data_IF_307747079585
#
_entry.id   IF_307747079585
#
_cell.length_a   1.000
_cell.length_b   1.000
_cell.length_c   1.000
_cell.angle_alpha   90.00
_cell.angle_beta   90.00
_cell.angle_gamma   90.00
#
_symmetry.space_group_name_H-M   'P 1'
#
loop_
_entity.id
_entity.type
_entity.pdbx_description
1 polymer ?
#
# COMPACT_ATOMS: atom_id res chain seq x y z
N UNK A 1 11.78 12.43 -5.11
CA UNK A 1 11.18 11.98 -4.13
C UNK A 1 12.37 9.91 -3.94
N UNK A 2 12.89 10.29 -3.31
CA UNK A 2 14.01 9.28 -2.88
C UNK A 2 13.69 8.06 -3.02
N UNK A 3 14.62 6.63 -3.41
CA UNK A 3 14.02 5.54 -4.25
C UNK A 3 13.64 4.42 -2.48
N UNK A 4 13.54 5.19 -1.07
CA UNK A 4 13.57 4.54 -0.38
C UNK A 4 11.66 3.91 0.26
N UNK A 5 11.08 4.75 -0.59
CA UNK A 5 9.50 4.08 -0.46
C UNK A 5 9.49 3.01 -1.99
N UNK A 6 10.23 2.69 -2.45
CA UNK A 6 10.15 1.40 -3.17
C UNK A 6 10.74 0.47 -2.64
N UNK A 7 11.41 0.42 -1.44
CA UNK A 7 11.67 -0.92 -0.71
C UNK A 7 10.63 -1.34 -0.20
N UNK A 8 9.54 -0.55 0.55
CA UNK A 8 8.80 -1.34 1.30
C UNK A 8 7.83 -2.07 1.39
N UNK A 9 7.55 -2.38 -0.21
CA UNK A 9 6.49 -2.99 -0.90
C UNK A 9 7.42 -4.53 -1.59
N UNK A 10 8.54 -4.62 -0.97
CA UNK A 10 9.23 -6.38 -1.26
C UNK A 10 8.44 -7.18 0.17
N UNK A 11 7.00 -7.62 -0.73
CA UNK A 11 6.42 -8.16 -0.07
C UNK A 11 7.98 -9.83 0.68
N UNK A 12 7.12 -10.53 2.02
CA UNK A 12 8.01 -11.47 2.64
C UNK A 12 8.22 -12.68 1.35
N UNK A 13 6.90 -12.72 0.21
CA UNK A 13 6.68 -13.54 -0.47
C UNK A 13 7.77 -13.33 -1.75
N UNK A 14 8.88 -11.91 -1.61
CA UNK A 14 9.56 -12.27 -2.56
C UNK A 14 11.05 -12.76 -2.35
N UNK A 15 11.59 -13.13 -0.91
CA UNK A 15 12.12 -13.56 -0.77
C UNK A 15 12.13 -15.08 -0.61
N UNK A 16 11.09 -15.89 0.03
CA UNK A 16 10.51 -16.96 -0.25
C UNK A 16 10.49 -17.40 -1.51
N UNK A 17 10.39 -16.91 -2.67
CA UNK A 17 10.00 -17.15 -3.94
C UNK A 17 11.25 -17.48 -4.90
N UNK A 18 12.71 -16.82 -4.17
CA UNK A 18 13.73 -16.37 -4.35
C UNK A 18 13.97 -15.46 -5.91
N UNK A 19 12.97 -14.23 -5.84
CA UNK A 19 12.38 -13.76 -7.36
C UNK A 19 12.39 -14.16 -8.07
N UNK A 20 11.63 -15.51 -8.19
CA UNK A 20 11.20 -16.29 -9.16
C UNK A 20 9.56 -15.72 -9.58
N UNK A 21 9.48 -15.71 -10.84
CA UNK A 21 8.02 -15.99 -11.48
C UNK A 21 7.67 -16.96 -11.65
N UNK A 22 6.09 -17.31 -12.83
CA UNK A 22 5.63 -18.35 -12.91
C UNK A 22 5.76 -20.01 -12.16
N UNK A 23 6.19 -20.35 -13.10
CA UNK A 23 5.98 -22.04 -12.84
C UNK A 23 7.13 -22.57 -11.35
N UNK A 24 8.07 -21.73 -11.63
CA UNK A 24 9.63 -21.78 -10.69
C UNK A 24 9.08 -21.46 -8.91
N UNK A 25 7.80 -20.44 -8.70
CA UNK A 25 7.01 -20.59 -7.58
C UNK A 25 6.22 -21.35 -7.57
N UNK A 26 5.69 -21.81 -8.12
CA UNK A 26 4.78 -22.89 -7.91
C UNK A 26 5.66 -24.33 -7.97
N UNK A 27 6.36 -24.25 -8.06
CA UNK A 27 7.09 -25.43 -7.37
C UNK A 27 7.67 -25.01 -6.40
N UNK A 28 8.54 -24.16 -6.06
CA UNK A 28 9.19 -23.42 -4.84
C UNK A 28 7.67 -24.04 -3.87
N UNK A 29 6.70 -23.60 -3.67
CA UNK A 29 5.61 -23.69 -2.69
C UNK A 29 5.16 -25.26 -2.46
N UNK A 30 4.66 -26.23 -3.59
CA UNK A 30 5.36 -27.61 -3.76
C UNK A 30 5.78 -27.88 -2.88
N UNK A 31 7.23 -27.79 -3.09
CA UNK A 31 8.60 -28.54 -2.52
C UNK A 31 8.75 -27.87 -0.67
N UNK A 32 8.41 -26.84 -0.68
CA UNK A 32 7.46 -26.29 0.87
C UNK A 32 6.87 -27.19 1.40
N UNK A 33 5.60 -26.97 0.61
CA UNK A 33 4.62 -27.83 1.24
C UNK A 33 5.48 -29.49 1.92
N UNK A 34 5.51 -30.38 0.87
CA UNK A 34 6.50 -31.30 0.90
C UNK A 34 7.37 -31.64 2.44
N UNK A 35 8.23 -30.38 2.32
CA UNK A 35 9.39 -30.42 3.11
C UNK A 35 8.32 -30.47 4.52
N UNK A 36 7.58 -29.45 4.88
CA UNK A 36 6.74 -28.99 6.00
C UNK A 36 6.12 -30.86 6.39
N UNK A 37 5.43 -31.62 5.55
CA UNK A 37 4.81 -32.75 5.91
C UNK A 37 6.13 -34.52 6.10
N UNK A 38 7.27 -33.32 5.79
CA UNK A 38 8.32 -34.52 5.85
C UNK A 38 8.70 -34.44 7.11
N UNK A 39 8.81 -32.91 7.88
CA UNK A 39 9.56 -32.74 9.27
C UNK A 39 8.96 -32.50 10.04
N UNK A 40 7.47 -32.74 9.95
CA UNK A 40 6.36 -32.20 10.74
C UNK A 40 5.83 -33.46 10.94
N UNK A 41 5.80 -34.02 12.41
CA UNK A 41 4.86 -35.56 12.62
C UNK A 41 2.94 -34.62 12.42
N UNK A 42 2.84 -36.10 11.82
CA UNK A 42 1.11 -35.96 11.01
C UNK A 42 0.25 -35.09 12.58
N UNK A 43 0.07 -35.77 13.52
CA UNK A 43 -0.34 -35.30 15.08
C UNK A 43 -0.03 -33.77 15.25
N UNK A 44 0.62 -33.30 14.49
CA UNK A 44 1.85 -32.09 14.92
C UNK A 44 1.25 -30.68 13.60
N UNK A 45 0.67 -31.65 12.64
CA UNK A 45 0.27 -30.90 11.31
C UNK A 45 -1.09 -30.63 10.68
N UNK A 46 -1.89 -29.71 10.88
CA UNK A 46 -2.98 -29.06 10.38
C UNK A 46 -2.98 -28.74 8.86
N UNK A 47 -3.20 -29.24 8.23
CA UNK A 47 -3.46 -28.80 6.14
C UNK A 47 -4.89 -28.56 6.61
N UNK A 48 -4.76 -26.86 6.03
CA UNK A 48 -6.22 -25.94 5.83
C UNK A 48 -6.35 -25.06 5.25
N UNK A 49 -7.46 -25.59 3.71
CA UNK A 49 -7.71 -24.40 2.88
C UNK A 49 -8.98 -23.13 3.55
N UNK A 50 -8.54 -22.25 3.78
CA UNK A 50 -9.70 -21.17 3.85
C UNK A 50 -11.03 -21.14 3.90
N UNK A 51 -11.48 -22.14 2.76
CA UNK A 51 -12.95 -22.66 2.60
C UNK A 51 -13.16 -23.83 3.43
N UNK A 52 -12.36 -24.15 4.74
CA UNK A 52 -12.93 -25.01 5.17
C UNK A 52 -12.96 -24.63 6.55
N UNK A 53 -13.06 -23.25 6.67
CA UNK A 53 -13.99 -22.09 7.79
C UNK A 53 -13.07 -22.67 9.22
N UNK A 54 -13.85 -22.86 10.23
CA UNK A 54 -13.44 -23.04 11.57
C UNK A 54 -13.47 -23.98 12.30
N UNK A 55 -13.92 -25.51 11.26
CA UNK A 55 -14.37 -26.42 11.96
C UNK A 55 -13.08 -27.74 12.14
N UNK A 56 -11.96 -27.47 11.03
CA UNK A 56 -10.79 -28.61 11.26
C UNK A 56 -10.08 -28.01 12.43
N UNK A 57 -9.91 -26.76 11.94
CA UNK A 57 -8.83 -26.01 12.90
C UNK A 57 -9.24 -25.80 14.00
N UNK A 58 -10.18 -25.67 14.63
CA UNK A 58 -10.87 -25.85 15.88
C UNK A 58 -11.09 -27.57 16.63
N UNK A 59 -11.10 -28.37 15.93
CA UNK A 59 -10.88 -29.78 16.23
C UNK A 59 -9.34 -30.13 16.09
N UNK A 60 -8.53 -29.68 15.78
CA UNK A 60 -7.24 -30.10 15.12
C UNK A 60 -6.23 -29.44 16.90
N UNK A 61 -7.09 -27.85 17.42
CA UNK A 61 -6.93 -27.84 18.31
C UNK A 61 -7.24 -27.89 20.02
N UNK A 62 -8.02 -28.95 19.80
CA UNK A 62 -9.15 -29.25 20.85
C UNK A 62 -10.16 -27.77 21.35
N UNK A 63 -10.28 -27.25 20.66
CA UNK A 63 -11.32 -25.86 20.94
C UNK A 63 -12.45 -25.87 20.64
N UNK A 64 -13.22 -25.40 21.32
CA UNK A 64 -14.99 -25.53 20.76
C UNK A 64 -14.87 -24.70 19.59
N UNK A 65 -15.66 -25.07 18.56
CA UNK A 65 -16.07 -24.08 17.39
C UNK A 65 -16.61 -22.63 17.52
N UNK A 66 -15.92 -21.76 17.17
CA UNK A 66 -16.32 -20.44 17.63
C UNK A 66 -17.75 -20.17 16.90
N UNK A 67 -18.57 -19.01 17.16
CA UNK A 67 -20.10 -19.19 16.45
C UNK A 67 -19.99 -17.81 15.07
N UNK A 68 -19.18 -17.21 15.33
CA UNK A 68 -17.96 -16.28 14.13
C UNK A 68 -18.05 -16.51 13.01
N UNK A 69 -18.86 -15.88 11.67
CA UNK A 69 -17.95 -16.36 10.35
C UNK A 69 -16.60 -16.35 10.26
N UNK A 70 -15.81 -17.61 9.61
CA UNK A 70 -14.41 -17.49 9.43
C UNK A 70 -13.68 -16.19 8.47
N UNK A 71 -13.03 -16.04 8.92
CA UNK A 71 -12.37 -14.47 8.02
C UNK A 71 -12.37 -14.40 7.21
N UNK A 72 -12.63 -14.03 6.21
CA UNK A 72 -12.37 -13.74 4.74
C UNK A 72 -11.74 -11.98 4.48
N UNK A 73 -10.63 -12.02 5.14
CA UNK A 73 -9.76 -10.63 4.71
C UNK A 73 -8.96 -10.97 3.65
N UNK A 74 -8.12 -9.69 3.15
CA UNK A 74 -7.03 -10.21 2.23
C UNK A 74 -7.10 -11.28 0.68
N UNK A 75 -8.85 -10.87 0.49
CA UNK A 75 -9.02 -11.45 -0.90
C UNK A 75 -8.61 -10.63 -1.91
N UNK A 76 -9.38 -10.84 -3.11
CA UNK A 76 -8.46 -10.19 -4.20
C UNK A 76 -9.10 -8.74 -4.70
N UNK A 77 -10.81 -9.04 -3.97
CA UNK A 77 -11.38 -7.30 -4.26
C UNK A 77 -11.22 -6.73 -3.33
N UNK A 78 -10.83 -6.86 -2.12
CA UNK A 78 -10.16 -5.69 -1.23
C UNK A 78 -9.22 -5.27 -1.51
N UNK A 79 -7.87 -6.40 -1.61
CA UNK A 79 -6.77 -5.40 -2.52
C UNK A 79 -6.52 -4.85 -3.56
N UNK A 80 -7.53 -5.36 -4.62
CA UNK A 80 -7.82 -4.11 -5.66
C UNK A 80 -8.87 -2.60 -4.90
N UNK A 81 -9.17 -2.83 -4.13
CA UNK A 81 -10.51 -1.78 -3.74
C UNK A 81 -9.27 -0.41 -3.20
N UNK A 82 -8.36 -1.41 -2.13
CA UNK A 82 -7.51 -0.62 -1.96
C UNK A 82 -6.38 0.22 -2.51
N UNK A 83 -6.03 -0.28 -3.18
CA UNK A 83 -4.40 0.16 -4.38
C UNK A 83 -5.75 1.18 -5.11
N UNK A 84 -7.21 0.95 -5.94
CA UNK A 84 -7.58 1.99 -6.39
C UNK A 84 -7.28 3.10 -5.55
N UNK A 85 -8.40 3.16 -4.65
CA UNK A 85 -8.53 4.20 -3.52
C UNK A 85 -6.88 4.93 -3.19
N UNK A 86 -5.67 4.15 -2.78
CA UNK A 86 -4.59 4.31 -2.58
C UNK A 86 -4.16 5.50 -3.89
N UNK A 87 -3.94 4.83 -4.90
CA UNK A 87 -4.26 5.32 -6.64
C UNK A 87 -4.97 6.45 -6.70
N UNK A 88 -6.53 6.96 -6.18
CA UNK A 88 -7.19 7.92 -6.27
C UNK A 88 -6.54 9.48 -5.19
N UNK A 89 -6.49 8.73 -4.45
CA UNK A 89 -5.38 9.77 -3.17
C UNK A 89 -4.46 10.51 -3.89
N UNK A 90 -3.80 9.59 -4.31
CA UNK A 90 -2.10 10.02 -5.10
C UNK A 90 -2.81 11.29 -6.22
N UNK A 91 -3.52 11.08 -6.76
CA UNK A 91 -3.80 11.19 -8.27
C UNK A 91 -4.55 13.05 -7.64
N UNK A 92 -5.28 12.50 -6.89
CA UNK A 92 -6.26 13.95 -5.87
C UNK A 92 -4.68 14.89 -5.40
N UNK A 93 -4.13 14.34 -4.56
CA UNK A 93 -2.91 15.31 -4.20
C UNK A 93 -1.98 16.08 -5.45
N UNK A 94 -1.64 15.21 -6.31
CA UNK A 94 -1.12 16.18 -7.14
C UNK A 94 -1.97 16.84 -7.86
N UNK A 95 -3.25 16.87 -8.30
CA UNK A 95 -3.92 17.57 -8.84
C UNK A 95 -3.99 19.41 -7.63
N UNK A 96 -4.21 18.72 -6.68
CA UNK A 96 -4.04 19.57 -5.52
C UNK A 96 -2.77 20.78 -5.73
N UNK A 97 -1.81 19.90 -5.97
CA UNK A 97 -0.33 20.80 -5.81
C UNK A 97 -0.22 21.45 -7.38
N UNK A 98 -0.87 21.41 -8.36
CA UNK A 98 -1.13 21.64 -9.71
C UNK A 98 -1.35 22.97 -10.20
N UNK A 99 -2.58 23.28 -8.96
CA UNK A 99 -3.95 24.35 -8.93
C UNK A 99 -3.08 25.51 -8.55
N UNK A 100 -2.41 25.70 -7.38
CA UNK A 100 -1.84 27.01 -7.23
C UNK A 100 -0.73 27.73 -8.17
N UNK A 101 0.06 26.74 -9.13
CA UNK A 101 0.98 27.20 -9.66
C UNK A 101 0.26 27.82 -11.08
N UNK A 102 -0.77 27.21 -11.64
CA UNK A 102 -1.43 27.58 -13.36
C UNK A 102 -1.91 29.01 -12.90
N UNK A 103 -2.55 29.09 -11.57
CA UNK A 103 -3.22 30.46 -11.61
C UNK A 103 -2.29 31.27 -11.07
N UNK A 104 -1.13 31.27 -10.93
CA UNK A 104 -0.09 32.28 -10.46
C UNK A 104 0.86 33.12 -11.60
N UNK A 105 0.42 32.39 -12.96
CA UNK A 105 1.12 33.48 -14.07
C UNK A 105 0.07 34.32 -14.08
N UNK A 106 0.93 35.44 -13.69
CA UNK A 106 0.54 36.93 -13.43
C UNK A 106 0.17 37.11 -15.02
N UNK A 107 -0.91 37.83 -15.49
CA UNK A 107 -1.70 38.80 -16.39
C UNK A 107 -0.33 40.03 -16.05
N UNK A 108 1.15 39.55 -16.68
CA UNK A 108 1.84 41.15 -17.25
C UNK A 108 0.82 41.88 -17.83
N UNK A 109 -0.12 42.14 -17.47
CA UNK A 109 -0.86 43.55 -18.26
C UNK A 109 0.61 44.88 -18.42
N UNK A 110 0.72 44.30 -19.71
CA UNK A 110 1.84 45.89 -20.67
C UNK A 110 0.69 46.71 -20.35
N UNK A 111 0.75 47.44 -19.50
CA UNK A 111 0.14 49.15 -19.07
C UNK A 111 1.52 50.17 -18.61
N UNK A 112 1.18 50.82 -19.22
CA UNK A 112 2.64 51.93 -19.68
C UNK A 112 1.87 52.88 -18.56
N UNK A 113 2.75 53.47 -17.17
CA UNK A 113 2.31 54.55 -16.04
C UNK A 113 3.74 54.92 -15.95
N UNK A 114 4.31 56.61 -15.97
CA UNK A 114 4.66 57.49 -16.02
C UNK A 114 5.44 57.63 -14.68
N UNK A 115 6.89 57.85 -14.50
CA UNK A 115 7.40 58.41 -13.29
C UNK A 115 6.32 59.31 -12.65
N UNK A 116 5.99 59.04 -11.39
CA UNK A 116 6.69 59.96 -10.34
C UNK A 116 6.13 59.77 -8.58
N UNK A 117 6.72 60.16 -8.06
CA UNK A 117 6.04 59.90 -6.17
C UNK A 117 5.66 58.83 -5.48
N UNK A 118 7.23 58.75 -4.24
CA UNK A 118 6.55 58.53 -3.38
C UNK A 118 5.70 57.54 -2.44
N UNK A 119 6.70 56.72 -2.10
CA UNK A 119 6.25 56.26 -0.41
C UNK A 119 4.97 55.44 0.36
N UNK A 120 5.58 53.98 0.15
CA UNK A 120 5.07 53.25 1.03
C UNK A 120 5.67 51.65 1.36
N UNK A 121 6.45 52.00 2.29
CA UNK A 121 7.38 51.00 3.07
C UNK A 121 6.45 49.76 3.07
N UNK A 122 6.42 48.31 2.30
CA UNK A 122 5.76 47.37 3.16
C UNK A 122 6.95 46.15 3.69
N UNK A 123 6.71 46.17 5.06
CA UNK A 123 7.29 44.88 6.04
C UNK A 123 7.25 44.01 5.34
N UNK A 124 7.96 43.32 4.62
CA UNK A 124 7.78 41.58 4.76
C UNK A 124 7.52 40.80 6.33
N UNK A 125 6.20 40.15 6.34
CA UNK A 125 5.94 39.23 7.18
C UNK A 125 6.25 37.99 7.61
N UNK A 126 8.13 37.74 7.36
CA UNK A 126 8.69 37.18 7.42
C UNK A 126 9.73 36.77 8.71
N UNK A 127 9.09 37.74 9.54
CA UNK A 127 10.22 37.92 10.63
C UNK A 127 9.22 38.14 12.16
N UNK A 128 8.76 37.12 12.23
CA UNK A 128 8.06 36.64 13.73
C UNK A 128 8.95 35.88 14.18
N UNK A 129 9.87 36.00 15.17
CA UNK A 129 10.70 35.40 16.17
C UNK A 129 9.46 34.22 16.53
#
# INVERSE_FOLDING_TARGET
MPAELYEYDRAPWFYFCNEGKGDKVKQVLVEHNSYAHKVVPPERLLEIHRQHGWKPLCQFLDLRKSQTLYPMRNDSGGRLAARDEFWRRCVRRGIMKITPSVLQTRVIACGHVPHSHLGKVFRCSCCKK
#
